data_IF_991195295846
#
_entry.id   IF_991195295846
#
_cell.length_a   1.000
_cell.length_b   1.000
_cell.length_c   1.000
_cell.angle_alpha   90.00
_cell.angle_beta   90.00
_cell.angle_gamma   90.00
#
_symmetry.space_group_name_H-M   'P 1'
#
loop_
_entity.id
_entity.type
_entity.pdbx_description
1 polymer ?
#
# COMPACT_ATOMS: atom_id res chain seq x y z
N UNK A 1 -8.87 -8.72 8.72
CA UNK A 1 -9.73 -7.54 8.64
C UNK A 1 -8.16 -6.98 7.89
N UNK A 2 -8.33 -6.35 6.71
CA UNK A 2 -7.32 -5.31 6.01
C UNK A 2 -7.36 -3.98 6.50
N UNK A 3 -6.72 -3.03 6.87
CA UNK A 3 -6.94 -1.78 6.48
C UNK A 3 -5.53 -0.52 6.07
N UNK A 4 -5.94 0.25 5.72
CA UNK A 4 -5.11 1.72 4.94
C UNK A 4 -4.07 1.80 6.15
N UNK A 5 -3.09 1.75 5.75
CA UNK A 5 -1.82 2.04 6.31
C UNK A 5 -0.79 3.54 5.71
N UNK A 6 -1.29 3.28 4.64
CA UNK A 6 -0.37 4.45 3.86
C UNK A 6 -1.55 4.83 2.00
N UNK A 7 -1.32 5.84 1.60
CA UNK A 7 -1.32 6.24 0.17
C UNK A 7 -0.65 6.38 -0.71
N UNK A 8 0.00 5.51 -2.23
CA UNK A 8 0.42 6.05 -2.81
C UNK A 8 0.13 6.18 -4.24
N UNK A 9 0.64 7.50 -4.65
CA UNK A 9 0.44 8.40 -5.66
C UNK A 9 0.10 7.40 -7.36
N UNK A 10 0.67 6.39 -7.28
CA UNK A 10 0.66 5.66 -8.17
C UNK A 10 1.07 4.11 -7.94
N UNK A 11 1.06 3.48 -8.75
CA UNK A 11 1.51 1.92 -8.88
C UNK A 11 2.87 1.56 -8.31
N UNK A 12 3.80 2.16 -9.04
CA UNK A 12 4.68 1.92 -9.11
C UNK A 12 5.44 2.53 -7.44
N UNK A 13 5.26 3.37 -6.84
CA UNK A 13 4.73 3.76 -5.30
C UNK A 13 4.33 2.61 -4.58
N UNK A 14 3.60 2.24 -4.84
CA UNK A 14 2.23 1.51 -4.00
C UNK A 14 3.15 -0.16 -4.09
N UNK A 15 3.83 -0.90 -5.29
CA UNK A 15 4.76 -1.40 -5.86
C UNK A 15 5.99 -1.33 -4.07
N UNK A 16 6.27 -0.52 -4.47
CA UNK A 16 7.76 -0.26 -3.57
C UNK A 16 7.02 -1.01 -1.80
N UNK A 17 6.08 0.67 -1.81
CA UNK A 17 5.68 -0.40 -0.31
C UNK A 17 5.49 -1.35 0.06
N UNK A 18 4.84 -2.45 -1.10
CA UNK A 18 4.48 -3.86 -0.72
C UNK A 18 5.55 -4.31 -0.17
N UNK A 19 6.87 -3.90 -1.59
CA UNK A 19 8.06 -4.77 -1.77
C UNK A 19 9.25 -4.51 -0.26
N UNK A 20 8.67 -3.67 0.58
CA UNK A 20 9.41 -3.11 1.69
C UNK A 20 8.58 -3.76 3.17
N UNK A 21 7.22 -3.56 3.20
CA UNK A 21 6.65 -4.50 4.02
C UNK A 21 6.49 -5.65 4.03
N UNK A 22 6.75 -6.69 2.82
CA UNK A 22 6.54 -7.82 2.48
C UNK A 22 8.05 -8.07 2.62
N UNK A 23 9.15 -7.62 2.93
CA UNK A 23 10.51 -8.30 2.79
C UNK A 23 10.67 -8.01 4.89
N UNK A 24 9.86 -7.78 5.31
CA UNK A 24 9.55 -7.64 7.14
C UNK A 24 8.57 -8.99 7.34
N UNK A 25 8.34 -9.66 5.97
CA UNK A 25 7.20 -10.40 6.24
C UNK A 25 5.90 -10.04 6.68
N UNK A 26 5.36 -8.64 6.31
CA UNK A 26 4.38 -8.15 6.32
C UNK A 26 3.13 -8.87 5.03
N UNK A 27 2.19 -9.26 4.95
CA UNK A 27 1.48 -9.34 3.24
C UNK A 27 0.90 -7.83 3.41
N UNK A 28 0.88 -7.95 2.16
CA UNK A 28 0.59 -6.72 1.89
C UNK A 28 -0.34 -6.69 0.09
N UNK A 29 -1.79 -5.65 0.54
CA UNK A 29 -2.32 -5.41 -0.40
C UNK A 29 -2.77 -3.79 -1.27
N UNK A 30 -2.38 -3.92 -2.94
CA UNK A 30 -3.05 -2.63 -3.37
C UNK A 30 -4.47 -2.86 -3.88
N UNK A 31 -4.83 -1.79 -3.11
CA UNK A 31 -6.44 -1.46 -4.41
C UNK A 31 -6.43 0.45 -4.65
N UNK A 32 -6.58 0.09 -5.80
CA UNK A 32 -7.16 1.41 -6.49
C UNK A 32 -7.75 2.61 -5.32
N UNK A 33 -7.45 3.64 -4.82
CA UNK A 33 -7.89 4.98 -4.58
C UNK A 33 -9.70 5.11 -4.61
N UNK A 34 -9.39 5.04 -6.06
CA UNK A 34 -10.84 5.90 -7.02
C UNK A 34 -11.51 4.52 -7.54
N UNK A 35 -12.61 3.89 -7.05
CA UNK A 35 -13.57 2.94 -7.96
C UNK A 35 -13.52 3.29 -9.82
N UNK A 36 -13.10 4.23 -10.18
CA UNK A 36 -13.49 4.59 -11.41
C UNK A 36 -12.20 4.22 -11.72
N UNK A 37 -11.63 3.06 -12.47
CA UNK A 37 -10.82 2.56 -13.39
C UNK A 37 -10.79 2.78 -14.77
N UNK A 38 -11.88 3.82 -15.23
CA UNK A 38 -12.35 4.66 -16.47
C UNK A 38 -11.96 5.55 -17.00
N UNK A 39 -10.82 5.23 -17.90
CA UNK A 39 -10.15 6.58 -18.64
C UNK A 39 -9.03 7.15 -18.12
N UNK A 40 -7.98 6.38 -18.75
CA UNK A 40 -6.29 7.38 -18.81
C UNK A 40 -5.65 6.25 -17.69
N UNK A 41 -4.28 6.15 -18.64
CA UNK A 41 -3.23 5.21 -18.05
C UNK A 41 -3.42 5.15 -16.72
N UNK A 42 -3.58 3.65 -16.16
CA UNK A 42 -3.36 3.51 -14.70
C UNK A 42 -2.19 4.07 -14.05
N UNK A 43 -0.99 4.38 -14.58
CA UNK A 43 0.32 4.79 -13.79
C UNK A 43 -0.10 6.22 -12.90
N UNK A 44 -1.28 7.24 -13.02
CA UNK A 44 -1.33 8.34 -12.03
C UNK A 44 -2.47 8.24 -11.21
N UNK A 45 -3.28 6.81 -10.61
CA UNK A 45 -4.06 6.33 -9.95
C UNK A 45 -3.59 6.11 -9.07
N UNK A 46 -3.98 6.92 -7.66
CA UNK A 46 -3.66 6.87 -6.41
C UNK A 46 -3.53 5.27 -5.81
N UNK A 47 -2.95 4.62 -5.17
CA UNK A 47 -3.28 3.42 -4.73
C UNK A 47 -3.52 3.54 -2.87
N UNK A 48 -4.40 2.80 -2.45
CA UNK A 48 -4.59 2.59 -1.17
C UNK A 48 -3.19 1.24 -1.06
N UNK A 49 -2.39 1.47 0.61
CA UNK A 49 -1.49 -0.13 0.47
C UNK A 49 -2.17 -0.11 1.86
N UNK A 50 -2.89 -1.53 1.67
CA UNK A 50 -3.59 -2.17 2.60
C UNK A 50 -2.25 -3.47 3.45
N UNK A 51 -2.80 -3.18 5.10
CA UNK A 51 -2.42 -4.91 5.66
C UNK A 51 -3.04 -5.35 6.46
N UNK A 52 -3.13 -6.77 6.96
CA UNK A 52 -3.70 -7.77 8.03
C UNK A 52 -3.62 -6.80 9.05
N UNK A 53 -4.62 -6.34 9.63
CA UNK A 53 -5.28 -5.48 11.10
C UNK A 53 -3.93 -5.78 12.00
N UNK A 54 -3.52 -7.02 12.53
CA UNK A 54 -2.98 -7.35 13.21
C UNK A 54 -1.37 -7.03 13.46
N UNK A 55 -1.24 -6.71 12.15
CA UNK A 55 0.16 -6.10 11.59
C UNK A 55 0.18 -4.63 11.43
N UNK A 56 -0.73 -4.18 11.51
CA UNK A 56 -0.96 -2.67 11.40
C UNK A 56 -0.29 -1.99 12.32
N UNK A 57 -0.11 -2.12 13.73
CA UNK A 57 0.76 -2.06 14.91
C UNK A 57 2.44 -1.78 14.30
N UNK A 58 2.62 -2.85 13.49
CA UNK A 58 4.53 -3.00 13.28
C UNK A 58 4.69 -1.92 12.38
N UNK A 59 3.67 -1.09 11.48
CA UNK A 59 3.73 -0.71 10.09
C UNK A 59 4.41 0.84 10.60
N UNK A 60 4.11 1.19 12.16
CA UNK A 60 4.89 3.01 12.30
C UNK A 60 6.05 2.39 13.16
N UNK A 61 6.70 1.26 13.47
CA UNK A 61 8.16 0.82 13.72
C UNK A 61 8.89 1.00 12.17
N UNK A 62 8.48 0.21 11.34
CA UNK A 62 9.09 0.22 9.73
C UNK A 62 8.90 1.29 9.61
N UNK A 63 8.19 2.08 9.41
CA UNK A 63 8.16 3.70 8.83
C UNK A 63 9.02 4.42 9.61
N UNK A 64 9.48 4.06 11.13
CA UNK A 64 10.48 5.17 11.67
C UNK A 64 11.81 4.80 11.40
N UNK A 65 12.26 3.46 10.26
CA UNK A 65 13.36 3.00 9.75
C UNK A 65 13.37 3.33 8.20
N UNK A 66 12.64 3.71 7.88
CA UNK A 66 12.73 4.43 6.14
C UNK A 66 12.95 6.05 5.91
#
# INVERSE_FOLDING_TARGET
MWVEVKRAPNLMMAEMWRELFEAEGIPTRLLPATGDVTDMGDELVAYQVLVPSDKAHLIEEILRKV
#
